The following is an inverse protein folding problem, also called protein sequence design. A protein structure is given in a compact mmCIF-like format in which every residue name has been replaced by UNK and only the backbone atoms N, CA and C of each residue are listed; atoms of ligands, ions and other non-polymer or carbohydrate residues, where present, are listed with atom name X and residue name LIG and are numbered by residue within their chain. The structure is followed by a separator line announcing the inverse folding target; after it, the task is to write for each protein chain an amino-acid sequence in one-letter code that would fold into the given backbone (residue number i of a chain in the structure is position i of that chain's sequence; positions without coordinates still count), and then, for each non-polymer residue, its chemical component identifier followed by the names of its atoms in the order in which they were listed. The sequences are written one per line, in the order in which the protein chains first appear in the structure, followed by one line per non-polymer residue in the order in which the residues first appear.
data_IF_273095169337
#
_entry.id   IF_273095169337
#
_cell.length_a   1.000
_cell.length_b   1.000
_cell.length_c   1.000
_cell.angle_alpha   90.00
_cell.angle_beta   90.00
_cell.angle_gamma   90.00
#
_symmetry.space_group_name_H-M   'P 1'
#
loop_
_entity.id
_entity.type
_entity.pdbx_description
1 polymer ?
#
# COMPACT_ATOMS: atom_id res chain seq x y z
N UNK A 1 -16.90 -4.04 -9.97
CA UNK A 1 -17.73 -4.32 -9.60
C UNK A 1 -17.41 -5.06 -8.16
N UNK A 2 -17.09 -6.36 -7.77
CA UNK A 2 -16.38 -6.70 -6.36
C UNK A 2 -16.25 -5.50 -5.34
N UNK A 3 -15.54 -5.43 -5.23
CA UNK A 3 -15.27 -4.11 -4.06
C UNK A 3 -16.34 -3.25 -3.90
N UNK A 4 -17.15 -2.56 -5.02
CA UNK A 4 -18.47 -2.16 -4.76
C UNK A 4 -19.68 -2.63 -4.09
N UNK A 5 -19.47 -4.27 -4.04
CA UNK A 5 -20.70 -4.75 -3.15
C UNK A 5 -20.35 -4.98 -2.08
N UNK A 6 -18.78 -5.61 -1.83
CA UNK A 6 -18.02 -5.74 -0.66
C UNK A 6 -18.66 -4.30 0.69
N UNK A 7 -17.79 -2.81 -0.08
CA UNK A 7 -18.47 -1.72 0.71
C UNK A 7 -19.79 -1.86 1.19
N UNK A 8 -20.80 -2.25 0.29
CA UNK A 8 -21.90 -1.79 0.56
C UNK A 8 -22.78 -2.79 1.20
N UNK A 9 -22.24 -3.90 1.54
CA UNK A 9 -22.97 -5.39 2.06
C UNK A 9 -22.17 -5.84 2.96
N UNK A 10 -20.86 -5.85 3.28
CA UNK A 10 -19.84 -6.71 3.93
C UNK A 10 -19.06 -5.60 4.62
N UNK A 11 -19.59 -4.28 4.77
CA UNK A 11 -18.44 -3.12 5.44
C UNK A 11 -19.31 -3.04 6.78
N UNK A 12 -18.34 -3.21 8.02
CA UNK A 12 -18.40 -2.94 9.23
C UNK A 12 -18.40 -1.58 9.51
N UNK A 13 -19.18 -0.60 11.05
CA UNK A 13 -19.10 0.18 11.20
C UNK A 13 -17.19 0.67 11.68
N UNK A 14 -17.02 1.45 11.33
CA UNK A 14 -15.56 1.83 11.63
C UNK A 14 -14.54 1.30 10.85
N UNK A 15 -15.25 0.71 9.57
CA UNK A 15 -14.19 0.43 8.48
C UNK A 15 -13.95 1.55 7.64
N UNK A 16 -12.54 1.68 6.80
CA UNK A 16 -12.28 2.07 5.49
C UNK A 16 -13.26 1.67 4.36
N UNK A 17 -13.27 2.42 3.50
CA UNK A 17 -13.51 1.57 1.80
C UNK A 17 -12.57 0.41 1.43
N UNK A 18 -12.88 -0.94 1.08
CA UNK A 18 -12.25 -1.95 1.11
C UNK A 18 -11.53 -1.72 -0.19
N UNK A 19 -10.00 -1.90 0.08
CA UNK A 19 -9.00 -2.22 -1.31
C UNK A 19 -8.50 -3.38 -2.34
N UNK A 20 -8.38 -3.42 -3.15
CA UNK A 20 -7.75 -4.51 -3.83
C UNK A 20 -6.41 -4.77 -3.92
N UNK A 21 -5.91 -5.89 -3.58
CA UNK A 21 -4.73 -5.87 -3.85
C UNK A 21 -4.23 -6.85 -4.54
N UNK A 22 -3.28 -6.76 -5.49
CA UNK A 22 -2.98 -7.73 -6.44
C UNK A 22 -1.46 -8.20 -6.36
N UNK A 23 -1.15 -9.22 -6.23
CA UNK A 23 0.20 -9.57 -5.93
C UNK A 23 0.61 -10.08 -7.40
N UNK A 24 1.77 -9.69 -7.97
CA UNK A 24 2.48 -10.43 -9.20
C UNK A 24 3.93 -10.79 -9.45
N UNK A 25 3.99 -11.47 -10.19
CA UNK A 25 5.62 -12.23 -9.73
C UNK A 25 5.94 -11.29 -11.08
N UNK A 26 5.32 -10.83 -11.92
CA UNK A 26 5.78 -9.67 -12.62
C UNK A 26 4.64 -9.31 -13.74
N UNK A 27 4.23 -8.80 -13.30
CA UNK A 27 3.00 -7.51 -13.70
C UNK A 27 3.87 -7.16 -15.13
N UNK A 28 2.81 -7.47 -16.14
CA UNK A 28 2.72 -6.61 -17.60
C UNK A 28 2.02 -5.49 -17.43
N UNK A 29 2.92 -4.24 -16.64
CA UNK A 29 2.12 -2.33 -16.36
C UNK A 29 1.03 -1.97 -17.43
N UNK A 30 1.32 -2.34 -18.98
CA UNK A 30 0.66 -2.34 -19.90
C UNK A 30 -1.18 -3.56 -20.27
N UNK A 31 -1.07 -4.55 -19.25
CA UNK A 31 -1.91 -4.94 -19.66
C UNK A 31 -2.85 -4.65 -17.99
N UNK A 32 -2.16 -4.48 -17.21
CA UNK A 32 -2.62 -3.36 -16.06
C UNK A 32 -3.51 -2.06 -16.12
N UNK A 33 -2.34 -1.26 -17.03
CA UNK A 33 -3.28 -0.12 -17.16
C UNK A 33 -4.14 -0.11 -18.48
N UNK A 34 -4.46 -1.27 -19.42
CA UNK A 34 -5.53 -1.41 -20.25
C UNK A 34 -6.71 -1.64 -19.10
N UNK A 35 -6.77 -2.86 -18.22
CA UNK A 35 -7.87 -3.12 -17.64
C UNK A 35 -8.80 -1.79 -16.84
N UNK A 36 -7.76 -0.22 -16.69
CA UNK A 36 -7.92 0.38 -15.57
C UNK A 36 -8.47 0.23 -14.36
N UNK A 37 -7.65 -0.57 -13.94
CA UNK A 37 -8.20 -1.77 -12.63
C UNK A 37 -7.96 -0.43 -11.26
N UNK A 38 -6.86 0.42 -11.33
CA UNK A 38 -6.93 1.93 -10.24
C UNK A 38 -8.53 2.19 -10.07
N UNK A 39 -8.99 2.67 -11.91
CA UNK A 39 -10.51 3.25 -11.02
C UNK A 39 -11.56 2.60 -10.42
N UNK A 40 -11.01 0.92 -10.11
CA UNK A 40 -12.40 0.67 -9.34
C UNK A 40 -11.41 0.16 -7.99
N UNK A 41 -10.48 0.64 -7.86
CA UNK A 41 -9.95 0.68 -6.21
C UNK A 41 -9.23 -0.88 -5.94
N UNK A 42 -8.45 -1.08 -7.37
CA UNK A 42 -7.48 -2.16 -6.91
C UNK A 42 -6.13 -1.73 -7.43
N UNK A 43 -5.22 -1.91 -6.69
CA UNK A 43 -3.82 -1.73 -7.23
C UNK A 43 -3.12 -3.51 -7.38
N UNK A 44 -2.45 -3.17 -8.20
CA UNK A 44 -1.64 -4.31 -8.25
C UNK A 44 0.05 -3.65 -8.26
N UNK A 45 0.84 -4.69 -7.16
CA UNK A 45 2.19 -4.45 -6.77
C UNK A 45 2.66 -5.50 -7.28
N UNK A 46 4.01 -5.65 -7.49
CA UNK A 46 4.69 -6.20 -7.83
C UNK A 46 5.19 -6.88 -6.78
N UNK A 47 6.05 -8.18 -6.48
CA UNK A 47 6.46 -9.03 -5.09
C UNK A 47 7.90 -9.37 -5.72
N UNK A 48 8.77 -9.50 -4.64
CA UNK A 48 9.75 -9.86 -4.93
C UNK A 48 10.08 -12.15 -4.83
N UNK A 49 10.51 -12.07 -6.35
CA UNK A 49 10.76 -13.69 -6.75
C UNK A 49 11.97 -14.19 -6.43
N UNK A 50 12.83 -13.26 -6.10
CA UNK A 50 13.64 -13.29 -5.06
C UNK A 50 14.85 -12.25 -4.44
N UNK A 51 15.49 -12.34 -3.32
CA UNK A 51 15.82 -11.80 -2.40
C UNK A 51 16.71 -11.05 -3.30
N UNK A 52 16.88 -9.84 -2.94
CA UNK A 52 18.62 -8.79 -3.29
C UNK A 52 19.46 -8.94 -2.66
N UNK A 53 21.11 -9.10 -2.52
CA UNK A 53 21.81 -9.36 -1.87
C UNK A 53 21.88 -8.81 -0.38
N UNK A 54 22.56 -9.62 0.52
CA UNK A 54 22.02 -9.45 2.28
C UNK A 54 22.31 -8.31 2.27
N UNK A 55 23.67 -7.48 1.44
CA UNK A 55 23.71 -6.06 1.82
C UNK A 55 23.14 -4.93 1.52
N UNK A 56 21.90 -5.37 0.51
CA UNK A 56 21.57 -4.00 -0.04
C UNK A 56 20.13 -4.65 0.35
N UNK A 57 19.83 -5.93 1.18
CA UNK A 57 18.43 -6.21 2.11
C UNK A 57 18.64 -5.34 3.11
N UNK A 58 19.71 -5.69 4.22
CA UNK A 58 20.15 -4.63 4.91
C UNK A 58 20.08 -3.03 5.08
N UNK A 59 20.91 -2.67 4.10
CA UNK A 59 20.22 -1.23 4.18
C UNK A 59 19.29 -0.77 3.57
N UNK A 60 18.25 -1.82 3.03
CA UNK A 60 16.77 -1.29 2.63
C UNK A 60 15.90 -1.29 3.74
N UNK A 61 16.52 -2.37 4.91
CA UNK A 61 15.70 -2.11 5.38
C UNK A 61 16.06 -1.32 6.89
N UNK A 62 17.39 -1.04 6.97
CA UNK A 62 17.63 0.31 7.86
C UNK A 62 16.91 1.42 7.54
N UNK A 63 16.91 1.84 6.03
CA UNK A 63 16.18 2.91 5.52
C UNK A 63 14.70 3.01 5.66
N UNK A 64 13.98 1.88 5.26
CA UNK A 64 12.82 2.15 6.10
C UNK A 64 12.37 2.01 7.63
N UNK A 65 13.00 1.58 8.40
CA UNK A 65 12.95 1.53 9.82
C UNK A 65 13.23 3.09 10.03
N UNK A 66 14.42 4.09 9.25
CA UNK A 66 14.13 5.21 9.82
C UNK A 66 13.16 6.02 9.21
N UNK A 67 12.87 6.03 8.15
CA UNK A 67 11.18 7.03 7.31
C UNK A 67 10.36 6.32 8.83
N UNK A 68 10.25 4.93 8.73
CA UNK A 68 8.98 4.84 9.80
C UNK A 68 9.19 5.46 11.24
N UNK A 69 9.98 5.63 12.31
CA UNK A 69 10.65 6.21 13.28
C UNK A 69 10.51 7.90 13.03
N UNK A 70 10.95 8.32 12.04
CA UNK A 70 10.21 10.00 11.27
C UNK A 70 8.88 10.09 11.17
N UNK A 71 8.25 9.08 10.58
CA UNK A 71 6.75 9.56 10.09
C UNK A 71 5.98 9.29 11.72
N UNK A 72 6.54 8.97 12.65
CA UNK A 72 6.09 8.25 13.98
C UNK A 72 6.20 9.43 14.85
N UNK A 73 7.28 10.25 14.90
CA UNK A 73 7.71 11.10 15.58
C UNK A 73 7.14 12.47 14.78
N UNK A 74 6.64 12.40 13.18
CA UNK A 74 5.81 13.65 13.11
C UNK A 74 4.83 13.81 14.11
N UNK A 75 4.12 12.05 14.31
CA UNK A 75 2.36 12.17 14.26
C UNK A 75 2.44 12.19 15.61
N UNK A 76 3.55 12.03 16.48
CA UNK A 76 3.47 12.57 18.10
C UNK A 76 3.45 14.17 18.57
N UNK A 77 3.81 14.71 17.78
CA UNK A 77 4.46 16.23 17.53
C UNK A 77 2.62 16.50 17.22
N UNK A 78 2.39 17.71 18.45
CA UNK A 78 0.94 18.05 18.88
C UNK A 78 1.21 19.33 17.65
N UNK A 79 0.28 19.37 16.48
CA UNK A 79 -0.24 20.42 15.54
C UNK A 79 0.24 21.57 16.32
N UNK A 80 1.14 22.52 16.28
CA UNK A 80 1.45 23.44 16.90
C UNK A 80 0.45 24.63 15.83
N UNK A 81 -0.77 24.92 16.30
CA UNK A 81 -2.01 25.35 15.85
C UNK A 81 -2.99 24.89 16.93
N UNK A 82 -2.46 25.53 18.34
CA UNK A 82 -3.75 25.90 18.50
C UNK A 82 -4.15 27.06 18.39
N UNK A 83 -5.10 27.43 17.82
CA UNK A 83 -6.47 28.64 17.98
C UNK A 83 -7.91 28.33 17.41
#
# INVERSE_FOLDING_TARGET
LYLKWLNRYERHEGEEAPVGLILCAEASREQVELLEMHKDGIVVAEHWTALPPKHELEQRLQLMLREARERLARRELPSANDD
#
